data_IF_157571899470
#
_entry.id   IF_157571899470
#
_cell.length_a   1.000
_cell.length_b   1.000
_cell.length_c   1.000
_cell.angle_alpha   90.00
_cell.angle_beta   90.00
_cell.angle_gamma   90.00
#
_symmetry.space_group_name_H-M   'P 1'
#
loop_
_entity.id
_entity.type
_entity.pdbx_description
1 polymer ?
#
# COMPACT_ATOMS: atom_id res chain seq x y z
N UNK A 1 -25.24 -3.71 12.89
CA UNK A 1 -23.68 -4.73 13.21
C UNK A 1 -22.74 -4.50 12.13
N UNK A 2 -21.42 -3.58 13.33
CA UNK A 2 -20.76 -2.91 12.56
C UNK A 2 -20.05 -3.78 12.07
N UNK A 3 -19.74 -3.92 10.58
CA UNK A 3 -18.38 -5.13 10.74
C UNK A 3 -17.60 -3.78 10.21
N UNK A 4 -16.32 -4.47 10.93
CA UNK A 4 -14.59 -4.72 11.40
C UNK A 4 -14.29 -4.41 10.09
N UNK A 5 -14.37 -3.82 9.24
CA UNK A 5 -13.86 -3.30 7.84
C UNK A 5 -12.47 -3.46 8.28
N UNK A 6 -11.52 -4.62 7.35
CA UNK A 6 -10.18 -3.95 7.24
C UNK A 6 -10.19 -2.63 6.70
N UNK A 7 -9.71 -1.58 7.87
CA UNK A 7 -9.48 -0.39 7.28
C UNK A 7 -8.10 -0.40 6.55
N UNK A 8 -8.46 0.47 5.47
CA UNK A 8 -7.18 0.51 4.54
C UNK A 8 -7.02 1.76 4.40
N UNK A 9 -6.32 2.66 4.43
CA UNK A 9 -5.84 4.23 4.10
C UNK A 9 -4.78 4.64 3.47
N UNK A 10 -4.72 5.19 2.73
CA UNK A 10 -3.74 6.29 1.87
C UNK A 10 -4.44 7.35 1.69
N UNK A 11 -2.95 8.24 1.38
CA UNK A 11 -2.48 9.36 0.33
C UNK A 11 -1.74 9.01 -0.34
N UNK A 12 -1.81 10.24 -1.61
CA UNK A 12 -0.87 10.81 -2.49
C UNK A 12 0.10 11.88 -2.65
N UNK A 13 0.62 12.45 -1.18
CA UNK A 13 1.35 13.31 -1.15
C UNK A 13 1.48 13.19 0.17
N UNK A 14 2.77 13.75 0.50
CA UNK A 14 4.07 13.23 1.26
C UNK A 14 3.23 14.22 2.81
N UNK A 15 2.83 15.13 2.63
CA UNK A 15 2.53 16.00 3.90
C UNK A 15 0.93 16.03 3.75
N UNK A 16 0.44 15.18 2.63
CA UNK A 16 -1.64 15.01 3.14
C UNK A 16 -1.56 13.75 4.79
N UNK A 17 -3.37 14.03 4.59
CA UNK A 17 -3.57 13.33 5.40
C UNK A 17 -3.94 11.95 5.16
N UNK A 18 -3.75 10.68 5.61
CA UNK A 18 -4.19 9.69 5.30
C UNK A 18 -6.04 9.26 5.55
N UNK A 19 -6.63 9.10 4.11
CA UNK A 19 -8.31 8.94 4.38
C UNK A 19 -8.61 7.42 4.22
N UNK A 20 -9.66 6.91 4.56
CA UNK A 20 -10.30 5.53 4.46
C UNK A 20 -9.90 5.46 2.51
N UNK A 21 -9.86 3.99 1.97
CA UNK A 21 -10.13 3.75 1.12
C UNK A 21 -11.79 3.76 0.94
N UNK A 22 -12.33 3.26 1.41
CA UNK A 22 -13.72 3.24 1.12
C UNK A 22 -14.47 4.71 1.40
N UNK A 23 -13.90 5.45 1.79
CA UNK A 23 -14.69 6.22 2.42
C UNK A 23 -14.27 7.70 1.30
N UNK A 24 -13.07 7.64 0.74
CA UNK A 24 -12.56 8.47 -0.49
C UNK A 24 -12.78 7.78 -1.86
N UNK A 25 -13.09 6.65 -1.86
CA UNK A 25 -13.72 6.25 -3.15
C UNK A 25 -15.17 5.37 -2.72
N UNK A 26 -16.05 5.92 -3.29
CA UNK A 26 -17.27 5.42 -2.92
C UNK A 26 -17.43 3.82 -3.51
N UNK A 27 -18.27 3.05 -3.03
CA UNK A 27 -18.37 1.51 -3.70
C UNK A 27 -17.00 0.71 -4.16
N UNK A 28 -15.76 1.47 -3.41
CA UNK A 28 -15.01 0.41 -3.02
C UNK A 28 -14.42 -0.50 -2.13
N UNK A 29 -14.27 -1.39 -2.25
CA UNK A 29 -14.01 -2.26 -1.12
C UNK A 29 -12.56 -2.73 -1.01
N UNK A 30 -11.20 -2.60 -0.36
CA UNK A 30 -10.25 -3.59 -0.52
C UNK A 30 -10.35 -5.16 0.32
N UNK A 31 -10.51 -5.67 -0.73
CA UNK A 31 -10.96 -7.54 -0.46
C UNK A 31 -9.53 -8.18 0.42
N UNK A 32 -7.93 -7.33 -0.05
CA UNK A 32 -7.01 -7.93 0.77
C UNK A 32 -6.07 -7.38 0.48
N UNK A 33 -4.84 -6.99 1.57
CA UNK A 33 -3.87 -6.49 0.61
C UNK A 33 -2.72 -7.46 1.63
N UNK A 34 -1.57 -7.54 0.62
CA UNK A 34 -0.52 -8.57 0.95
C UNK A 34 0.84 -8.00 1.00
N UNK A 35 1.90 -8.50 1.54
CA UNK A 35 3.72 -7.41 1.72
C UNK A 35 3.27 -6.27 2.40
N UNK A 36 2.10 -6.07 2.96
CA UNK A 36 2.22 -4.46 3.83
C UNK A 36 3.16 -4.43 4.78
N UNK A 37 3.45 -5.58 5.84
CA UNK A 37 4.12 -5.82 7.12
C UNK A 37 5.33 -6.71 6.76
N UNK A 38 5.74 -7.04 4.94
CA UNK A 38 6.83 -8.19 4.46
C UNK A 38 8.22 -6.97 4.73
N UNK A 39 9.45 -7.93 5.16
CA UNK A 39 10.80 -7.41 5.31
C UNK A 39 11.56 -7.83 3.97
N UNK A 40 12.19 -7.00 2.86
CA UNK A 40 12.79 -7.18 1.67
C UNK A 40 14.26 -8.04 2.62
N UNK A 41 14.74 -9.33 1.50
CA UNK A 41 16.08 -9.48 1.93
C UNK A 41 17.13 -8.45 2.29
N UNK A 42 18.34 -9.04 3.18
CA UNK A 42 19.25 -8.09 3.53
C UNK A 42 20.15 -7.85 1.93
N UNK A 43 20.80 -6.53 1.55
CA UNK A 43 21.34 -6.09 0.63
C UNK A 43 22.62 -6.93 1.03
N UNK A 44 23.20 -7.46 0.14
CA UNK A 44 24.34 -8.20 0.52
C UNK A 44 25.60 -7.93 -0.63
N UNK A 45 26.62 -7.50 -0.15
CA UNK A 45 27.82 -6.82 -1.18
C UNK A 45 28.56 -8.13 -1.20
N UNK A 46 28.30 -8.44 -2.84
CA UNK A 46 29.20 -9.61 -3.01
C UNK A 46 30.84 -8.99 -2.90
N UNK A 47 31.29 -10.03 -2.02
CA UNK A 47 33.13 -9.67 -2.42
C UNK A 47 33.15 -11.02 -3.30
N UNK A 48 33.60 -10.05 -4.57
CA UNK A 48 34.64 -11.17 -5.04
C UNK A 48 35.49 -12.12 -4.19
N UNK A 49 34.92 -13.53 -5.14
CA UNK A 49 35.71 -14.34 -4.06
C UNK A 49 37.45 -14.27 -4.37
N UNK A 50 38.02 -14.23 -2.78
CA UNK A 50 39.31 -14.15 -2.86
C UNK A 50 39.46 -15.48 -2.61
N UNK A 51 40.77 -15.71 -3.07
CA UNK A 51 40.82 -17.34 -3.24
C UNK A 51 41.16 -17.39 -1.90
N UNK A 52 40.90 -17.75 -0.44
CA UNK A 52 40.91 -18.27 0.75
C UNK A 52 39.20 -18.46 0.94
N UNK A 53 38.19 -19.26 1.20
CA UNK A 53 37.34 -20.11 1.49
C UNK A 53 36.54 -19.71 2.62
N UNK A 54 36.52 -19.04 2.74
CA UNK A 54 35.31 -18.03 3.91
C UNK A 54 34.61 -16.81 2.78
N UNK A 55 33.60 -17.59 2.62
CA UNK A 55 32.24 -16.34 2.16
C UNK A 55 31.96 -15.64 3.61
N UNK A 56 31.97 -14.65 3.37
CA UNK A 56 31.47 -13.73 4.40
C UNK A 56 30.86 -12.49 3.77
N UNK A 57 29.24 -12.99 4.24
CA UNK A 57 28.52 -11.96 3.99
C UNK A 57 28.57 -10.73 4.24
N UNK A 58 28.94 -9.89 3.48
CA UNK A 58 28.74 -8.33 4.00
C UNK A 58 27.36 -7.75 3.87
N UNK A 59 26.84 -7.68 4.73
CA UNK A 59 25.21 -7.09 4.93
C UNK A 59 26.33 -5.66 4.49
N UNK A 60 25.44 -4.72 3.75
CA UNK A 60 24.62 -3.19 3.36
C UNK A 60 24.03 -2.72 4.72
N UNK A 61 25.00 -1.89 5.59
CA UNK A 61 24.16 -1.14 6.31
C UNK A 61 24.46 0.20 6.40
N UNK A 62 23.47 1.21 6.70
CA UNK A 62 23.25 2.38 6.76
C UNK A 62 22.93 2.87 8.60
N UNK A 63 23.01 4.34 8.91
CA UNK A 63 22.81 4.47 10.24
C UNK A 63 21.39 5.40 9.92
N UNK A 64 20.56 4.61 10.95
CA UNK A 64 19.44 5.30 11.89
C UNK A 64 19.54 6.61 12.05
N UNK A 65 18.82 7.44 12.37
CA UNK A 65 18.94 9.05 13.18
C UNK A 65 18.91 9.19 14.63
N UNK A 66 19.58 7.84 14.93
CA UNK A 66 20.02 7.62 16.18
C UNK A 66 21.60 7.39 16.68
N UNK A 67 22.15 6.94 14.64
CA UNK A 67 23.55 6.48 15.01
C UNK A 67 23.73 5.17 15.09
N UNK A 68 22.11 4.56 14.78
CA UNK A 68 22.85 2.49 15.16
C UNK A 68 22.48 2.28 13.84
N UNK A 69 23.27 1.47 13.59
CA UNK A 69 23.90 0.33 12.27
C UNK A 69 22.19 -0.39 11.92
N UNK A 70 21.79 -0.26 10.90
CA UNK A 70 20.38 -1.00 9.91
C UNK A 70 20.77 -1.33 8.90
N UNK A 71 20.08 -2.79 8.65
CA UNK A 71 20.54 -3.25 7.42
C UNK A 71 19.98 -3.08 6.36
N UNK A 72 20.22 -2.52 5.31
CA UNK A 72 19.21 -1.61 4.24
C UNK A 72 18.68 -3.62 3.62
N UNK A 73 17.54 -3.31 2.99
CA UNK A 73 16.82 -4.49 2.41
C UNK A 73 16.28 -4.27 1.11
N UNK A 74 15.98 -5.21 0.13
CA UNK A 74 15.34 -5.04 -1.06
C UNK A 74 14.09 -4.60 -0.37
N UNK A 75 13.00 -3.44 -1.57
CA UNK A 75 12.09 -3.70 -1.20
C UNK A 75 11.30 -4.46 -2.14
N UNK A 76 10.30 -4.49 -1.71
CA UNK A 76 8.65 -5.70 -1.63
C UNK A 76 7.70 -4.88 -2.53
N UNK A 77 7.18 -6.07 -2.89
CA UNK A 77 5.60 -5.73 -3.50
C UNK A 77 5.00 -5.91 -2.40
N UNK A 78 3.78 -4.97 -2.49
CA UNK A 78 2.18 -5.03 -2.01
C UNK A 78 1.58 -5.59 -2.93
N UNK A 79 0.61 -6.60 -3.11
CA UNK A 79 -0.50 -6.82 -3.76
C UNK A 79 -1.66 -6.34 -3.03
N UNK A 80 -2.40 -5.26 -3.90
CA UNK A 80 -3.75 -4.78 -3.35
C UNK A 80 -4.94 -5.66 -3.99
N UNK A 81 -5.75 -6.24 -3.68
CA UNK A 81 -7.19 -7.06 -4.12
C UNK A 81 -8.18 -6.39 -4.24
N UNK A 82 -8.90 -5.46 -4.81
CA UNK A 82 -10.03 -4.69 -4.49
C UNK A 82 -11.32 -5.00 -4.98
N UNK A 83 -12.48 -5.01 -5.28
CA UNK A 83 -13.47 -4.97 -5.54
C UNK A 83 -13.98 -3.66 -5.28
N UNK A 84 -15.06 -2.91 -6.84
CA UNK A 84 -15.64 -1.81 -7.08
C UNK A 84 -16.84 -2.34 -7.41
N UNK A 85 -18.53 -2.12 -6.39
CA UNK A 85 -19.59 -2.70 -6.19
C UNK A 85 -20.54 -1.61 -6.11
N UNK A 86 -21.34 -1.74 -7.16
CA UNK A 86 -22.87 -0.92 -6.72
C UNK A 86 -23.19 -1.21 -5.85
N UNK A 87 -23.66 -2.54 -5.39
CA UNK A 87 -24.19 -2.83 -3.62
C UNK A 87 -23.33 -1.69 -3.23
N UNK A 88 -21.98 -1.50 -2.87
CA UNK A 88 -21.13 -1.01 -2.14
C UNK A 88 -21.53 0.67 -1.87
N UNK A 89 -21.86 1.19 -2.92
CA UNK A 89 -22.23 2.55 -3.25
C UNK A 89 -23.09 2.95 -2.38
N UNK A 90 -22.90 4.24 -1.68
CA UNK A 90 -23.63 5.35 -0.84
C UNK A 90 -24.89 5.58 -1.67
N UNK A 91 -24.95 6.13 -2.47
CA UNK A 91 -25.51 6.59 -3.80
C UNK A 91 -25.40 5.30 -4.95
N UNK A 92 -26.56 5.13 -4.61
CA UNK A 92 -26.82 3.92 -5.98
C UNK A 92 -27.47 4.05 -7.21
N UNK A 93 -28.16 5.33 -7.45
CA UNK A 93 -28.82 5.66 -8.49
C UNK A 93 -28.20 6.09 -9.64
N UNK A 94 -26.81 7.04 -9.68
CA UNK A 94 -26.03 6.99 -10.78
C UNK A 94 -24.88 6.58 -10.44
N UNK A 95 -24.77 5.40 -10.01
CA UNK A 95 -23.09 4.63 -9.78
C UNK A 95 -22.83 4.01 -11.13
N UNK A 96 -21.71 4.40 -11.65
CA UNK A 96 -21.22 3.73 -12.81
C UNK A 96 -19.69 3.45 -12.14
N UNK A 97 -20.26 1.95 -11.88
CA UNK A 97 -18.47 1.13 -12.03
C UNK A 97 -17.53 1.26 -12.53
N UNK A 98 -17.87 1.47 -13.77
CA UNK A 98 -16.38 1.70 -14.98
C UNK A 98 -15.75 3.21 -14.16
N UNK A 99 -16.32 3.83 -14.12
CA UNK A 99 -15.49 5.36 -14.55
C UNK A 99 -15.21 5.38 -12.34
N UNK A 100 -15.76 4.84 -11.51
CA UNK A 100 -15.31 4.57 -10.38
C UNK A 100 -14.03 3.49 -10.07
N UNK A 101 -14.19 2.69 -10.84
CA UNK A 101 -13.12 1.72 -10.86
C UNK A 101 -11.89 2.44 -11.32
N UNK A 102 -12.21 3.41 -12.44
CA UNK A 102 -11.06 4.03 -13.24
C UNK A 102 -10.24 4.89 -12.73
N UNK A 103 -10.87 5.93 -11.51
CA UNK A 103 -11.02 6.78 -10.65
C UNK A 103 -9.80 6.41 -9.76
N UNK A 104 -10.41 4.93 -9.03
CA UNK A 104 -9.62 4.35 -7.91
C UNK A 104 -8.17 3.70 -8.28
N UNK A 105 -8.41 2.87 -9.80
CA UNK A 105 -6.79 2.54 -10.63
C UNK A 105 -6.21 3.90 -11.08
N UNK A 106 -6.51 5.30 -11.49
CA UNK A 106 -5.41 5.97 -11.73
C UNK A 106 -4.89 6.50 -10.45
N UNK A 107 -6.17 6.81 -9.44
CA UNK A 107 -5.41 7.34 -7.87
C UNK A 107 -4.00 6.58 -7.68
N UNK A 108 -4.46 5.33 -7.77
CA UNK A 108 -3.24 4.17 -7.15
C UNK A 108 -2.23 3.65 -8.10
N UNK A 109 -2.21 4.14 -9.01
CA UNK A 109 -1.17 4.15 -10.60
C UNK A 109 -0.35 5.38 -10.46
N UNK A 110 -1.02 6.38 -10.73
CA UNK A 110 -0.55 7.32 -11.61
C UNK A 110 0.39 8.63 -10.82
N UNK A 111 0.48 8.20 -9.45
CA UNK A 111 1.20 8.92 -8.47
C UNK A 111 1.79 7.81 -6.94
N UNK A 112 3.03 8.26 -6.49
CA UNK A 112 3.15 7.84 -5.60
C UNK A 112 1.98 7.82 -4.35
N UNK A 113 1.92 6.72 -3.53
CA UNK A 113 0.87 6.46 -2.64
C UNK A 113 1.61 6.30 -1.58
N UNK A 114 0.84 6.62 -0.24
CA UNK A 114 1.59 5.93 1.01
C UNK A 114 0.24 5.24 1.60
N UNK A 115 0.87 3.99 2.05
CA UNK A 115 -0.35 3.07 2.54
C UNK A 115 -0.11 2.37 3.78
N UNK A 116 -1.64 2.86 4.73
CA UNK A 116 -1.30 2.12 6.25
C UNK A 116 -2.87 1.24 6.01
N UNK A 117 -3.19 0.00 7.09
CA UNK A 117 -3.35 -0.54 7.74
C UNK A 117 -3.57 -0.03 9.26
N UNK A 118 -5.32 -0.22 9.80
CA UNK A 118 -5.44 -0.25 11.02
C UNK A 118 -4.77 -0.89 12.05
N UNK A 119 -4.45 -1.69 11.55
CA UNK A 119 -3.36 -2.49 12.89
C UNK A 119 -2.23 -1.80 12.30
N UNK A 120 -1.40 -1.52 11.42
CA UNK A 120 0.01 -0.92 12.05
C UNK A 120 0.17 0.63 12.60
N UNK A 121 -0.95 1.36 13.24
CA UNK A 121 -0.71 1.96 13.95
C UNK A 121 -0.46 3.18 13.17
N UNK A 122 0.69 4.03 13.61
CA UNK A 122 1.27 4.69 12.87
C UNK A 122 2.05 4.70 12.07
N UNK A 123 2.70 3.49 11.46
CA UNK A 123 3.28 2.76 10.75
C UNK A 123 2.71 2.92 9.17
N UNK A 124 3.27 3.26 8.15
CA UNK A 124 2.75 3.30 7.19
C UNK A 124 4.14 3.09 6.27
N UNK A 125 3.68 2.72 4.54
CA UNK A 125 4.15 2.29 3.85
C UNK A 125 4.27 3.53 2.20
N UNK A 126 5.59 4.10 1.64
CA UNK A 126 5.58 4.85 0.69
C UNK A 126 5.72 3.50 -0.47
N UNK A 127 5.31 3.39 -1.46
CA UNK A 127 5.11 2.72 -2.70
C UNK A 127 4.77 3.55 -4.16
N UNK A 128 4.80 3.04 -4.98
CA UNK A 128 4.42 3.41 -6.32
C UNK A 128 4.46 2.11 -7.00
N UNK A 129 3.40 2.18 -8.16
CA UNK A 129 2.69 1.43 -9.16
C UNK A 129 3.81 1.11 -10.22
N UNK A 130 4.75 0.06 -10.72
CA UNK A 130 5.50 -0.30 -11.63
C UNK A 130 5.26 -1.30 -12.58
N UNK A 131 4.26 -2.04 -11.97
CA UNK A 131 3.62 -3.03 -12.83
C UNK A 131 2.47 -2.32 -13.62
N UNK A 132 2.17 -3.04 -15.05
CA UNK A 132 0.75 -3.10 -15.65
C UNK A 132 -0.35 -3.49 -14.63
N UNK A 133 -1.22 -2.83 -14.79
CA UNK A 133 -2.65 -2.88 -14.32
C UNK A 133 -3.28 -3.37 -14.62
N UNK A 134 -4.52 -4.78 -14.78
CA UNK A 134 -5.37 -5.23 -15.76
C UNK A 134 -6.63 -5.96 -14.31
N UNK A 135 -7.98 -5.85 -14.73
CA UNK A 135 -9.06 -6.06 -14.12
C UNK A 135 -8.63 -8.05 -13.96
N UNK A 136 -9.37 -8.41 -13.11
CA UNK A 136 -9.44 -9.73 -13.05
C UNK A 136 -10.82 -10.17 -13.40
N UNK A 137 -11.56 -9.30 -13.29
CA UNK A 137 -13.24 -9.69 -13.61
C UNK A 137 -13.75 -8.51 -13.40
N UNK A 138 -15.05 -8.39 -14.64
CA UNK A 138 -15.32 -6.90 -15.05
C UNK A 138 -17.20 -7.96 -14.98
N UNK A 139 -17.92 -7.25 -14.57
CA UNK A 139 -19.81 -8.01 -14.80
C UNK A 139 -20.46 -6.16 -14.70
N UNK A 140 -20.69 -5.84 -16.01
CA UNK A 140 -21.37 -4.71 -16.14
C UNK A 140 -22.95 -5.09 -16.59
N UNK A 141 -23.65 -4.26 -16.13
CA UNK A 141 -25.14 -3.99 -17.16
C UNK A 141 -26.21 -5.46 -15.93
N UNK A 142 -25.41 -5.68 -14.96
CA UNK A 142 -26.19 -6.48 -13.72
C UNK A 142 -26.92 -5.80 -12.66
N UNK A 143 -27.21 -4.58 -12.98
CA UNK A 143 -28.02 -3.50 -11.62
C UNK A 143 -26.97 -3.39 -10.82
N UNK A 144 -27.90 -3.21 -9.46
CA UNK A 144 -27.03 -3.68 -8.55
C UNK A 144 -26.16 -4.75 -7.99
N UNK A 145 -25.94 -5.78 -9.06
CA UNK A 145 -24.88 -6.40 -9.05
C UNK A 145 -23.52 -6.26 -10.22
N UNK A 146 -23.27 -4.94 -10.62
CA UNK A 146 -22.49 -4.78 -11.72
C UNK A 146 -21.49 -4.94 -10.72
N UNK A 147 -20.49 -5.06 -10.99
CA UNK A 147 -18.70 -5.18 -10.09
C UNK A 147 -17.60 -5.07 -11.18
N UNK A 148 -16.31 -4.77 -10.90
CA UNK A 148 -15.15 -4.93 -11.14
C UNK A 148 -14.44 -5.22 -10.02
N UNK A 149 -13.54 -6.12 -10.52
CA UNK A 149 -12.51 -6.76 -9.55
C UNK A 149 -10.96 -6.52 -10.20
N UNK A 150 -9.95 -6.19 -9.30
CA UNK A 150 -8.59 -6.33 -9.95
C UNK A 150 -7.45 -6.40 -9.22
N UNK A 151 -6.27 -6.97 -9.02
CA UNK A 151 -5.54 -6.78 -7.64
C UNK A 151 -4.29 -5.50 -9.00
N UNK A 152 -3.71 -4.79 -7.85
CA UNK A 152 -2.67 -3.60 -8.00
C UNK A 152 -1.63 -4.12 -7.15
N UNK A 153 -0.74 -4.21 -7.88
CA UNK A 153 0.51 -4.46 -7.32
C UNK A 153 1.69 -3.24 -7.31
N UNK A 154 1.89 -2.57 -6.20
CA UNK A 154 2.70 -1.61 -5.68
C UNK A 154 4.03 -2.40 -5.22
N UNK A 155 5.54 -1.64 -5.40
CA UNK A 155 6.49 -1.56 -4.89
C UNK A 155 6.59 -0.64 -4.05
N UNK A 156 7.43 -0.84 -2.83
CA UNK A 156 7.95 -0.11 -1.80
C UNK A 156 8.90 0.65 -2.37
N UNK A 157 8.92 1.95 -2.60
CA UNK A 157 10.25 2.97 -2.16
C UNK A 157 11.11 2.78 -0.96
N UNK A 158 10.55 2.57 0.28
CA UNK A 158 11.39 2.19 1.31
C UNK A 158 11.28 0.99 2.24
N UNK A 159 12.04 0.55 2.27
CA UNK A 159 11.56 -0.86 2.78
C UNK A 159 12.09 -0.62 4.04
N UNK A 160 12.92 0.08 4.76
CA UNK A 160 13.89 0.17 6.10
C UNK A 160 12.44 1.34 6.46
N UNK A 161 11.72 2.42 6.50
CA UNK A 161 11.20 3.24 6.86
C UNK A 161 9.67 3.30 6.80
N UNK A 162 9.49 2.88 8.13
CA UNK A 162 8.35 2.92 8.61
C UNK A 162 8.52 4.20 9.60
N UNK A 163 8.04 5.42 9.12
CA UNK A 163 7.57 6.50 9.37
C UNK A 163 6.57 6.75 11.18
N UNK A 164 7.05 7.16 12.07
CA UNK A 164 6.70 6.92 13.60
C UNK A 164 5.57 8.49 12.65
N UNK A 165 4.31 8.44 12.57
CA UNK A 165 3.44 9.96 13.34
C UNK A 165 3.93 10.64 14.04
N UNK A 166 4.89 11.78 14.38
CA UNK A 166 4.59 12.58 15.72
C UNK A 166 3.35 12.48 16.29
N UNK A 167 3.25 12.06 17.65
CA UNK A 167 2.11 13.24 18.62
C UNK A 167 2.38 14.51 18.66
N UNK A 168 0.85 14.41 18.00
CA UNK A 168 0.69 15.52 18.16
C UNK A 168 0.61 16.55 19.66
N UNK A 169 1.08 17.43 20.10
CA UNK A 169 1.45 17.80 20.89
C UNK A 169 0.02 18.43 21.47
N UNK A 170 -0.57 17.38 22.87
CA UNK A 170 -1.92 18.01 23.74
C UNK A 170 -1.73 19.38 23.60
N UNK A 171 -2.68 20.06 23.43
CA UNK A 171 -2.71 21.77 24.22
C UNK A 171 -3.34 21.46 25.73
N UNK A 172 -3.03 21.81 25.81
CA UNK A 172 -3.01 22.25 27.48
C UNK A 172 -3.72 23.30 27.36
N UNK A 173 -5.06 23.18 27.41
CA UNK A 173 -6.26 24.37 27.92
C UNK A 173 -5.75 24.34 29.92
#
# INVERSE_FOLDING_TARGET
>A
MNDSKNRYFVKNTANGSFADIATLFDGVAVLMMTGLSSKGKPVNIYSEQWVNEQEEDFLITTLDENNNPVVIRENVDIELTFIVRKKYATNQENFDVLAKHDAFVDYMTNTDVWLKSAYMGNKYVHCVCEKEYKPTAIMLNRGDNSYMTGTITLHTLDATKVEAVTPQSKQET
#
